data_IF_929350731644
#
_entry.id   IF_929350731644
#
_cell.length_a   1.000
_cell.length_b   1.000
_cell.length_c   1.000
_cell.angle_alpha   90.00
_cell.angle_beta   90.00
_cell.angle_gamma   90.00
#
_symmetry.space_group_name_H-M   'P 1'
#
loop_
_entity.id
_entity.type
_entity.pdbx_description
1 polymer ?
#
# COMPACT_ATOMS: atom_id res chain seq x y z
N UNK A 1 50.57 21.31 -32.58
CA UNK A 1 50.33 20.09 -31.53
C UNK A 1 50.64 20.59 -30.46
N UNK A 2 49.36 21.21 -29.75
CA UNK A 2 49.60 21.90 -28.50
C UNK A 2 49.50 20.22 -27.16
N UNK A 3 50.86 20.13 -26.40
CA UNK A 3 50.78 19.35 -25.72
C UNK A 3 49.91 19.75 -24.45
N UNK A 4 48.73 18.62 -24.34
CA UNK A 4 47.64 18.66 -23.30
C UNK A 4 48.16 18.42 -21.74
N UNK A 5 47.58 19.35 -20.98
CA UNK A 5 47.80 19.52 -19.81
C UNK A 5 47.89 17.75 -18.91
N UNK A 6 48.61 17.50 -18.73
CA UNK A 6 48.13 16.12 -17.60
C UNK A 6 47.01 15.78 -17.13
N UNK A 7 46.37 17.10 -16.48
CA UNK A 7 45.07 17.18 -16.25
C UNK A 7 44.10 17.02 -16.96
N UNK A 8 44.11 17.94 -18.28
CA UNK A 8 43.19 17.91 -19.30
C UNK A 8 43.15 16.51 -20.30
N UNK A 9 44.45 15.53 -20.33
CA UNK A 9 44.43 14.06 -20.53
C UNK A 9 43.52 13.09 -19.49
N UNK A 10 43.43 13.34 -18.28
CA UNK A 10 42.91 12.47 -17.06
C UNK A 10 41.45 12.90 -17.29
N UNK A 11 40.69 14.26 -17.86
CA UNK A 11 39.54 14.72 -17.66
C UNK A 11 38.64 14.14 -19.10
N UNK A 12 39.99 14.26 -20.31
CA UNK A 12 39.33 13.79 -21.09
C UNK A 12 38.76 11.98 -21.36
N UNK A 13 39.58 11.73 -20.64
CA UNK A 13 39.43 9.70 -20.74
C UNK A 13 38.69 9.50 -19.41
N UNK A 14 38.20 10.55 -18.26
CA UNK A 14 36.98 10.29 -17.32
C UNK A 14 35.89 10.54 -18.39
N UNK A 15 35.51 11.34 -19.45
CA UNK A 15 34.68 11.94 -20.04
C UNK A 15 34.28 10.30 -20.86
N UNK A 16 35.32 10.33 -21.44
CA UNK A 16 35.01 8.98 -22.31
C UNK A 16 34.76 7.86 -21.87
N UNK A 17 35.39 7.45 -20.41
CA UNK A 17 35.22 6.61 -19.71
C UNK A 17 33.31 6.33 -19.76
N UNK A 18 33.05 7.94 -19.03
CA UNK A 18 31.37 7.92 -18.92
C UNK A 18 30.77 8.22 -19.92
N UNK A 19 31.03 8.45 -21.07
CA UNK A 19 30.37 7.93 -22.36
C UNK A 19 30.16 6.65 -22.36
N UNK A 20 31.05 5.92 -22.53
CA UNK A 20 31.29 4.59 -22.77
C UNK A 20 30.19 3.42 -21.87
N UNK A 21 30.38 3.94 -20.49
CA UNK A 21 29.07 3.67 -19.35
C UNK A 21 27.99 4.21 -19.47
N UNK A 22 27.54 5.25 -20.17
CA UNK A 22 26.49 5.58 -20.60
C UNK A 22 25.53 4.26 -21.59
N UNK A 23 26.49 4.09 -22.50
CA UNK A 23 26.11 3.69 -23.89
C UNK A 23 25.66 1.82 -23.03
N UNK A 24 26.55 1.79 -22.45
CA UNK A 24 26.18 0.18 -21.79
C UNK A 24 24.99 0.42 -20.78
N UNK A 25 24.59 1.30 -20.19
CA UNK A 25 23.17 1.56 -19.24
C UNK A 25 22.24 1.50 -20.46
N UNK A 26 22.33 2.01 -21.73
CA UNK A 26 21.62 2.26 -22.55
C UNK A 26 21.54 0.90 -23.19
N UNK A 27 21.95 0.04 -23.10
CA UNK A 27 22.24 -0.90 -24.29
C UNK A 27 21.57 -2.22 -23.36
N UNK A 28 21.77 -2.32 -21.42
CA UNK A 28 21.18 -2.50 -20.16
C UNK A 28 19.69 -2.11 -20.43
N UNK A 29 19.19 -1.33 -20.69
CA UNK A 29 17.54 -0.84 -20.80
C UNK A 29 17.16 -1.72 -22.01
N UNK A 30 17.64 -1.57 -23.07
CA UNK A 30 17.05 -1.88 -24.28
C UNK A 30 16.96 -3.68 -23.99
N UNK A 31 17.99 -4.17 -23.41
CA UNK A 31 18.32 -5.66 -23.16
C UNK A 31 16.98 -6.34 -22.57
N UNK A 32 16.86 -5.85 -21.22
CA UNK A 32 16.10 -5.63 -20.00
C UNK A 32 14.35 -5.16 -20.83
N UNK A 33 14.74 -4.36 -21.50
CA UNK A 33 12.77 -4.33 -22.45
C UNK A 33 12.31 -5.35 -23.24
N UNK A 34 13.59 -6.04 -24.26
CA UNK A 34 13.05 -7.66 -24.79
C UNK A 34 12.42 -8.31 -23.94
N UNK A 35 12.28 -8.55 -22.17
CA UNK A 35 12.29 -9.36 -21.70
C UNK A 35 10.79 -9.04 -21.05
N UNK A 36 10.99 -7.64 -20.67
CA UNK A 36 9.86 -6.82 -19.89
C UNK A 36 9.20 -5.70 -20.70
N UNK A 37 8.78 -5.75 -21.69
CA UNK A 37 7.97 -4.75 -22.27
C UNK A 37 6.96 -3.85 -21.58
N UNK A 38 6.45 -4.81 -20.59
CA UNK A 38 5.15 -4.03 -19.71
C UNK A 38 5.86 -3.08 -18.53
N UNK A 39 7.04 -3.07 -18.38
CA UNK A 39 8.24 -2.53 -17.72
C UNK A 39 8.62 -0.91 -18.24
N UNK A 40 8.52 -0.78 -20.01
CA UNK A 40 9.31 0.55 -20.54
C UNK A 40 8.96 1.81 -19.77
N UNK A 41 8.39 2.20 -19.58
CA UNK A 41 8.43 3.42 -18.63
C UNK A 41 8.87 3.52 -17.64
N UNK A 42 8.94 2.51 -16.69
CA UNK A 42 9.98 2.87 -15.21
C UNK A 42 11.12 2.31 -15.78
N UNK A 43 11.60 1.19 -17.13
CA UNK A 43 12.98 1.18 -17.22
C UNK A 43 13.67 2.31 -18.18
N UNK A 44 13.14 3.56 -18.44
CA UNK A 44 13.16 4.62 -18.99
C UNK A 44 13.41 6.17 -18.26
N UNK A 45 12.58 5.80 -17.38
CA UNK A 45 12.16 6.94 -16.15
C UNK A 45 13.42 7.41 -15.69
N UNK A 46 14.32 6.64 -15.30
CA UNK A 46 15.68 7.10 -14.82
C UNK A 46 16.69 8.33 -15.54
N UNK A 47 17.25 9.27 -15.27
CA UNK A 47 18.00 9.74 -15.95
C UNK A 47 19.80 9.66 -15.63
N UNK A 48 20.50 9.08 -16.80
CA UNK A 48 21.64 8.89 -15.89
C UNK A 48 23.03 9.72 -15.98
N UNK A 49 23.40 9.69 -14.74
CA UNK A 49 24.29 10.56 -14.23
C UNK A 49 25.90 10.15 -13.96
N UNK A 50 26.72 10.12 -14.16
CA UNK A 50 28.04 9.93 -13.83
C UNK A 50 28.53 10.75 -12.58
N UNK A 51 29.01 10.02 -12.00
CA UNK A 51 29.28 10.87 -10.47
C UNK A 51 31.06 10.23 -10.42
N UNK A 52 31.94 10.79 -9.95
CA UNK A 52 33.32 10.50 -9.96
C UNK A 52 33.88 9.97 -8.24
N UNK A 53 32.66 10.78 -7.68
CA UNK A 53 32.74 10.95 -6.08
C UNK A 53 32.44 10.04 -5.67
N UNK A 54 31.29 9.01 -6.03
CA UNK A 54 30.48 8.04 -5.66
C UNK A 54 31.22 6.82 -5.48
N UNK A 55 31.17 5.86 -4.71
CA UNK A 55 31.62 4.22 -4.46
C UNK A 55 30.69 3.39 -5.21
N UNK A 56 29.31 3.43 -5.67
CA UNK A 56 28.64 2.18 -6.53
C UNK A 56 28.00 2.88 -7.63
N UNK A 57 26.81 2.38 -7.41
CA UNK A 57 25.85 3.18 -8.26
C UNK A 57 24.24 2.98 -7.29
N UNK A 58 23.67 3.69 -7.77
CA UNK A 58 22.20 3.81 -7.04
C UNK A 58 20.97 4.97 -7.13
N UNK A 59 20.03 4.86 -6.59
CA UNK A 59 18.99 5.97 -7.38
C UNK A 59 18.58 7.22 -6.69
N UNK A 60 17.92 7.98 -6.71
CA UNK A 60 17.05 9.08 -5.73
C UNK A 60 15.65 8.80 -6.07
N UNK A 61 15.36 8.04 -7.57
CA UNK A 61 13.86 7.62 -7.93
C UNK A 61 13.75 8.74 -9.52
N UNK A 62 15.12 9.77 -9.58
CA UNK A 62 14.41 10.34 -10.61
C UNK A 62 15.88 10.25 -11.15
N UNK A 63 17.27 10.44 -10.66
CA UNK A 63 18.35 10.23 -11.40
C UNK A 63 18.83 9.04 -11.61
N UNK A 64 20.05 7.60 -11.95
CA UNK A 64 20.79 6.63 -11.73
C UNK A 64 22.06 7.42 -11.40
N UNK A 65 22.71 7.33 -10.55
CA UNK A 65 23.77 7.86 -10.52
C UNK A 65 24.98 7.01 -10.28
N UNK A 66 26.14 6.89 -11.08
CA UNK A 66 27.10 5.86 -11.06
C UNK A 66 28.58 6.29 -11.19
N UNK A 67 29.29 5.88 -10.40
CA UNK A 67 30.56 5.56 -10.54
C UNK A 67 31.60 4.92 -11.63
N UNK A 68 31.72 5.69 -12.51
CA UNK A 68 32.12 4.80 -14.13
C UNK A 68 32.96 4.06 -13.66
N UNK A 69 34.07 3.89 -13.00
CA UNK A 69 34.99 2.86 -13.29
C UNK A 69 33.79 1.31 -12.51
N UNK A 70 33.36 2.14 -12.01
CA UNK A 70 32.76 0.68 -10.89
C UNK A 70 32.09 0.08 -12.00
N UNK A 71 31.16 0.79 -12.57
CA UNK A 71 30.36 0.12 -13.90
C UNK A 71 30.72 -0.19 -14.64
N UNK A 72 32.19 0.15 -15.31
CA UNK A 72 32.63 -0.21 -16.29
C UNK A 72 33.49 -1.91 -15.86
N UNK A 73 33.94 -1.92 -14.47
CA UNK A 73 33.90 -3.42 -14.01
C UNK A 73 33.16 -4.15 -13.44
N UNK A 74 32.07 -3.54 -13.27
CA UNK A 74 31.15 -4.73 -13.58
C UNK A 74 30.34 -4.88 -14.92
N UNK A 75 30.81 -4.72 -15.67
CA UNK A 75 30.60 -4.76 -17.18
C UNK A 75 31.36 -5.86 -17.80
N UNK A 76 32.46 -5.50 -16.83
CA UNK A 76 34.21 -6.54 -17.79
C UNK A 76 33.80 -8.34 -16.72
N UNK A 77 33.31 -8.05 -15.69
CA UNK A 77 32.54 -8.87 -14.83
C UNK A 77 31.56 -10.25 -15.71
N UNK A 78 30.62 -9.38 -16.39
CA UNK A 78 29.97 -9.66 -16.91
C UNK A 78 28.20 -8.52 -16.99
N UNK A 79 28.22 -8.82 -17.89
CA UNK A 79 26.64 -7.73 -18.65
C UNK A 79 25.44 -7.93 -17.95
N UNK A 80 25.36 -9.57 -17.23
CA UNK A 80 24.17 -9.60 -16.57
C UNK A 80 24.52 -9.00 -15.50
N UNK A 81 25.68 -8.83 -14.36
CA UNK A 81 25.44 -8.07 -13.26
C UNK A 81 25.37 -6.71 -13.53
N UNK A 82 25.45 -5.59 -14.64
CA UNK A 82 24.68 -4.43 -14.76
C UNK A 82 23.57 -4.42 -14.77
N UNK A 83 22.98 -5.36 -15.80
CA UNK A 83 21.49 -5.50 -15.92
C UNK A 83 20.70 -5.97 -14.69
N UNK A 84 21.30 -6.58 -13.97
CA UNK A 84 20.66 -7.21 -12.34
C UNK A 84 20.70 -5.61 -11.38
N UNK A 85 21.83 -4.98 -11.46
CA UNK A 85 22.26 -3.67 -10.77
C UNK A 85 21.35 -2.93 -11.33
N UNK A 86 21.16 -2.28 -12.33
CA UNK A 86 20.17 -1.36 -12.60
C UNK A 86 18.71 -1.72 -12.37
N UNK A 87 18.34 -3.08 -12.81
CA UNK A 87 17.29 -3.38 -12.32
C UNK A 87 16.72 -3.42 -11.21
N UNK A 88 17.91 -3.57 -9.87
CA UNK A 88 17.89 -3.99 -9.05
C UNK A 88 16.93 -2.38 -8.19
N UNK A 89 17.94 -1.10 -8.34
CA UNK A 89 17.30 0.01 -8.61
C UNK A 89 16.18 0.80 -8.88
N UNK A 90 15.68 -0.22 -10.27
CA UNK A 90 14.27 0.24 -10.57
C UNK A 90 13.46 -0.06 -9.71
N UNK A 91 13.56 -1.58 -9.22
CA UNK A 91 12.40 -2.83 -8.47
C UNK A 91 12.67 -1.81 -6.88
N UNK A 92 13.50 -1.00 -6.39
CA UNK A 92 13.68 -0.22 -5.13
C UNK A 92 12.50 1.14 -5.22
N UNK A 93 12.26 1.91 -7.02
CA UNK A 93 11.21 2.58 -6.97
C UNK A 93 10.41 2.46 -7.35
N UNK A 94 9.83 1.25 -7.75
CA UNK A 94 8.68 0.47 -8.52
C UNK A 94 8.11 0.49 -6.40
N UNK A 95 8.96 -0.20 -5.97
CA UNK A 95 7.91 -0.46 -4.48
C UNK A 95 7.95 0.69 -3.42
N UNK A 96 8.77 2.27 -4.15
CA UNK A 96 8.85 2.79 -2.92
C UNK A 96 9.52 3.06 -1.76
N UNK A 97 10.83 1.86 -1.77
CA UNK A 97 11.36 1.67 -0.50
C UNK A 97 12.14 2.65 0.34
N UNK A 98 12.30 3.83 -0.84
CA UNK A 98 13.26 4.93 -0.10
C UNK A 98 12.17 5.61 0.63
N UNK A 99 10.59 5.89 0.55
CA UNK A 99 9.93 6.86 0.97
C UNK A 99 8.92 6.24 2.02
N UNK A 100 8.86 4.27 2.06
CA UNK A 100 7.97 3.66 3.05
C UNK A 100 9.16 3.22 4.12
N UNK A 101 9.94 3.66 4.37
CA UNK A 101 10.97 3.19 5.62
C UNK A 101 9.88 3.39 6.78
N UNK A 102 9.54 5.12 6.84
CA UNK A 102 8.59 5.40 8.47
C UNK A 102 9.70 5.68 9.77
N UNK A 103 9.39 4.55 11.06
CA UNK A 103 9.89 4.78 11.61
C UNK A 103 11.29 3.65 12.17
N UNK A 104 11.32 2.37 11.04
CA UNK A 104 12.21 1.81 11.33
C UNK A 104 13.40 1.59 10.81
N UNK A 105 14.23 0.82 11.92
CA UNK A 105 15.69 0.93 11.91
C UNK A 105 16.55 1.66 10.22
N UNK A 106 17.46 2.51 9.68
CA UNK A 106 17.24 2.26 8.78
C UNK A 106 18.42 0.85 7.95
N UNK A 107 19.42 0.59 8.86
CA UNK A 107 20.36 -0.24 8.43
C UNK A 107 19.28 -1.73 8.03
N UNK A 108 19.10 -2.16 8.50
CA UNK A 108 17.95 -2.91 8.55
C UNK A 108 16.36 -2.87 7.46
N UNK A 109 16.57 -1.98 7.57
CA UNK A 109 15.33 -1.76 6.66
C UNK A 109 16.13 -1.52 5.10
N UNK A 110 17.07 -1.16 5.13
CA UNK A 110 18.00 -1.22 3.80
C UNK A 110 17.96 -2.78 3.36
N UNK A 111 18.74 -3.38 4.29
CA UNK A 111 18.83 -5.00 4.12
C UNK A 111 17.51 -5.71 3.53
N UNK A 112 16.37 -5.49 4.43
CA UNK A 112 15.29 -5.84 4.25
C UNK A 112 14.88 -5.40 2.78
N UNK A 113 15.13 -3.99 1.64
CA UNK A 113 14.73 -3.62 1.03
C UNK A 113 15.03 -4.76 -0.47
N UNK A 114 16.92 -4.69 0.27
CA UNK A 114 17.85 -5.22 -1.22
C UNK A 114 17.49 -7.20 -1.04
N UNK A 115 17.21 -7.70 0.28
CA UNK A 115 16.49 -9.30 0.41
C UNK A 115 15.26 -8.82 -0.61
N UNK A 116 14.50 -8.60 -0.51
CA UNK A 116 12.98 -8.15 -1.33
C UNK A 116 12.83 -8.09 -2.92
N UNK A 117 13.78 -7.22 -2.84
CA UNK A 117 14.26 -6.96 -4.29
C UNK A 117 14.56 -8.36 -5.15
N UNK A 118 16.15 -8.87 -4.33
CA UNK A 118 16.77 -9.44 -4.99
C UNK A 118 16.03 -11.19 -4.91
N UNK A 119 15.14 -11.15 -4.25
CA UNK A 119 14.41 -12.22 -4.23
C UNK A 119 13.32 -12.26 -5.31
N UNK A 120 13.01 -10.97 -6.34
CA UNK A 120 11.99 -11.21 -6.84
C UNK A 120 12.82 -11.50 -8.00
N UNK A 121 13.46 -10.80 -8.30
CA UNK A 121 14.68 -10.87 -9.43
C UNK A 121 14.85 -12.53 -9.43
N UNK A 122 15.15 -13.02 -8.71
CA UNK A 122 15.63 -14.60 -8.29
C UNK A 122 14.43 -15.42 -9.07
N UNK A 123 13.47 -14.84 -8.62
CA UNK A 123 12.13 -15.42 -9.27
C UNK A 123 12.09 -15.91 -10.03
N UNK A 124 12.38 -14.56 -10.92
CA UNK A 124 12.47 -14.52 -12.84
C UNK A 124 12.87 -15.08 -13.49
N UNK A 125 12.24 -15.76 -14.32
CA UNK A 125 13.04 -16.84 -15.33
C UNK A 125 13.31 -16.27 -16.99
N UNK A 126 14.26 -14.98 -16.54
CA UNK A 126 15.20 -14.43 -17.03
C UNK A 126 16.25 -14.78 -17.23
N UNK A 127 17.05 -14.82 -18.85
CA UNK A 127 18.72 -15.15 -18.73
C UNK A 127 19.33 -13.88 -18.49
N UNK A 128 19.10 -12.99 -18.60
CA UNK A 128 19.66 -11.74 -18.52
C UNK A 128 19.91 -11.52 -17.72
N UNK A 129 19.31 -11.58 -16.27
CA UNK A 129 19.20 -11.38 -14.71
C UNK A 129 19.79 -12.59 -14.25
N UNK A 130 20.10 -13.71 -14.87
CA UNK A 130 20.20 -14.64 -13.53
C UNK A 130 21.53 -14.62 -13.21
N UNK A 131 21.76 -15.22 -12.34
CA UNK A 131 22.73 -15.38 -11.73
C UNK A 131 22.64 -16.69 -10.61
N UNK A 132 23.96 -16.96 -10.36
CA UNK A 132 23.93 -18.67 -9.64
C UNK A 132 23.19 -18.23 -8.24
N UNK A 133 22.82 -18.74 -7.69
CA UNK A 133 22.09 -18.29 -5.81
C UNK A 133 23.42 -19.19 -4.97
N UNK A 134 23.86 -18.43 -3.93
CA UNK A 134 24.69 -18.64 -3.48
C UNK A 134 24.39 -19.75 -2.03
N UNK A 135 25.06 -19.91 -1.57
CA UNK A 135 24.15 -21.30 0.05
C UNK A 135 23.72 -19.85 0.85
N UNK A 136 24.47 -18.70 1.20
CA UNK A 136 24.01 -17.83 2.13
C UNK A 136 22.20 -17.35 1.71
N UNK A 137 22.33 -17.17 0.49
CA UNK A 137 21.19 -16.38 -0.15
C UNK A 137 19.89 -17.75 -0.26
N UNK A 138 19.80 -18.77 -0.42
CA UNK A 138 19.28 -19.92 -0.12
C UNK A 138 19.01 -20.18 0.85
N UNK A 139 19.78 -20.30 1.74
CA UNK A 139 19.40 -20.47 3.24
C UNK A 139 18.43 -18.79 3.40
N UNK A 140 19.00 -17.90 3.75
CA UNK A 140 18.06 -16.63 3.78
C UNK A 140 16.83 -16.68 3.15
N UNK A 141 16.45 -17.44 1.99
CA UNK A 141 15.16 -17.71 1.18
C UNK A 141 14.11 -18.71 1.82
N UNK A 142 15.01 -20.00 2.13
CA UNK A 142 14.12 -20.89 2.76
C UNK A 142 13.76 -20.50 4.62
N UNK A 143 14.49 -19.35 5.38
CA UNK A 143 13.97 -19.34 6.63
C UNK A 143 12.90 -18.15 6.45
N UNK A 144 13.13 -17.18 5.59
CA UNK A 144 11.91 -16.24 5.62
C UNK A 144 10.74 -17.08 5.17
N UNK A 145 10.54 -17.63 4.14
CA UNK A 145 9.47 -18.70 3.88
C UNK A 145 8.96 -19.07 4.53
N UNK A 146 9.30 -19.83 5.75
CA UNK A 146 9.12 -20.51 6.92
C UNK A 146 7.95 -19.76 7.68
N UNK A 147 8.36 -18.06 7.69
CA UNK A 147 7.66 -16.94 8.68
C UNK A 147 7.21 -16.54 7.52
N UNK A 148 7.09 -15.88 7.20
CA UNK A 148 6.11 -15.12 5.99
C UNK A 148 5.93 -15.56 4.55
N UNK A 149 4.22 -15.30 4.42
CA UNK A 149 3.41 -15.89 3.11
C UNK A 149 4.06 -14.77 2.05
N UNK A 150 4.53 -13.65 2.13
CA UNK A 150 5.00 -12.16 1.45
C UNK A 150 6.47 -11.66 1.60
N UNK A 151 6.90 -12.14 0.21
CA UNK A 151 8.43 -11.53 0.52
C UNK A 151 8.81 -10.09 0.16
N UNK A 152 8.17 -9.16 0.55
CA UNK A 152 8.06 -7.87 0.25
C UNK A 152 9.56 -7.42 1.47
N UNK A 153 9.42 -5.95 1.38
CA UNK A 153 10.41 -5.41 2.55
C UNK A 153 10.33 -5.04 4.06
N UNK A 154 8.67 -4.62 4.46
CA UNK A 154 8.01 -4.65 5.42
C UNK A 154 8.21 -6.01 5.55
N UNK A 155 7.65 -7.32 5.90
CA UNK A 155 7.27 -8.53 5.96
C UNK A 155 9.13 -9.04 6.28
N UNK A 156 10.13 -8.98 5.70
CA UNK A 156 11.42 -9.52 5.94
C UNK A 156 12.08 -8.89 7.33
N UNK A 157 11.56 -7.29 7.05
CA UNK A 157 12.46 -6.24 8.05
C UNK A 157 11.74 -6.59 9.81
N UNK A 158 9.98 -7.41 9.77
CA UNK A 158 9.76 -7.82 11.04
C UNK A 158 10.49 -8.80 11.32
N UNK A 159 10.63 -9.79 10.50
CA UNK A 159 11.27 -11.27 11.08
C UNK A 159 12.68 -10.86 10.74
N UNK A 160 13.39 -10.44 10.11
CA UNK A 160 14.70 -10.21 10.83
C UNK A 160 14.46 -9.25 12.11
N UNK A 161 14.14 -8.22 12.48
CA UNK A 161 13.75 -7.41 14.09
C UNK A 161 13.48 -8.53 14.79
N UNK A 162 12.81 -9.21 14.98
CA UNK A 162 11.90 -10.66 15.41
C UNK A 162 13.71 -11.96 15.63
N UNK A 163 14.04 -11.82 14.47
CA UNK A 163 15.32 -12.44 15.01
C UNK A 163 16.77 -12.04 15.59
N UNK A 164 16.70 -10.68 16.32
CA UNK A 164 17.67 -10.22 16.69
C UNK A 164 19.24 -10.80 16.16
N UNK A 165 19.47 -10.29 14.76
CA UNK A 165 20.17 -11.13 13.97
C UNK A 165 21.93 -11.00 14.63
N UNK A 166 22.45 -11.50 15.32
CA UNK A 166 24.14 -11.22 15.79
C UNK A 166 24.75 -10.67 14.61
N UNK A 167 25.64 -9.63 14.75
CA UNK A 167 26.27 -8.99 14.11
C UNK A 167 27.03 -9.81 12.61
N UNK A 168 27.56 -10.97 13.01
CA UNK A 168 28.31 -11.84 11.70
C UNK A 168 27.17 -12.37 11.16
N UNK A 169 26.34 -12.70 11.12
CA UNK A 169 24.97 -13.22 10.56
C UNK A 169 24.67 -11.66 9.70
N UNK A 170 24.21 -10.52 9.96
CA UNK A 170 23.97 -9.24 9.76
C UNK A 170 24.95 -9.02 8.03
N UNK A 171 26.22 -8.94 8.50
CA UNK A 171 27.63 -8.49 8.25
C UNK A 171 27.21 -9.75 7.17
N UNK A 172 26.96 -10.90 7.24
CA UNK A 172 27.20 -12.10 6.31
C UNK A 172 25.92 -12.33 4.98
N UNK A 173 24.53 -11.50 5.43
CA UNK A 173 23.48 -10.82 4.72
C UNK A 173 23.89 -10.01 3.92
N UNK A 174 24.31 -8.57 4.68
CA UNK A 174 24.96 -7.35 3.78
C UNK A 174 25.86 -7.76 2.46
N UNK A 175 26.56 -8.34 2.81
CA UNK A 175 27.88 -8.96 1.68
C UNK A 175 27.74 -9.83 0.82
N UNK A 176 26.04 -10.37 1.14
CA UNK A 176 25.10 -11.22 -0.17
C UNK A 176 24.06 -10.23 -1.09
N UNK A 177 23.63 -9.44 -0.05
CA UNK A 177 22.50 -8.96 -0.99
C UNK A 177 22.63 -7.29 -0.93
N UNK A 178 23.67 -6.59 -0.49
CA UNK A 178 23.73 -5.13 -0.61
C UNK A 178 24.24 -4.94 -2.45
N UNK A 179 24.20 -4.50 -3.60
CA UNK A 179 23.71 -4.41 -4.82
C UNK A 179 24.35 -2.52 -5.12
N UNK A 180 23.32 -1.78 -4.57
CA UNK A 180 23.41 -0.43 -4.61
C UNK A 180 23.64 0.26 -3.71
N UNK A 181 24.21 1.98 -3.82
CA UNK A 181 23.80 2.59 -2.74
C UNK A 181 22.86 3.31 -2.47
N UNK A 182 22.58 3.12 -1.06
CA UNK A 182 21.19 3.81 -0.39
C UNK A 182 21.50 5.21 -0.03
N UNK A 183 22.48 5.91 -0.06
CA UNK A 183 22.57 7.25 0.82
C UNK A 183 21.93 8.39 0.43
N UNK A 184 21.63 8.08 -1.38
CA UNK A 184 20.67 9.44 -2.03
C UNK A 184 19.17 8.87 -1.46
N UNK A 185 18.89 8.20 -0.66
CA UNK A 185 17.34 8.02 -0.37
C UNK A 185 16.97 9.01 0.47
N UNK A 186 17.62 9.12 1.39
CA UNK A 186 17.39 10.07 2.29
C UNK A 186 17.76 11.67 2.24
N UNK A 187 17.90 12.33 1.11
CA UNK A 187 18.37 13.36 0.45
C UNK A 187 17.11 14.52 1.21
N UNK A 188 16.68 14.85 1.90
CA UNK A 188 15.54 15.60 2.36
C UNK A 188 16.06 17.28 2.44
N UNK A 189 17.18 17.46 2.54
CA UNK A 189 17.53 18.95 3.07
C UNK A 189 17.69 19.78 1.94
N UNK A 190 17.13 19.91 0.64
CA UNK A 190 16.85 20.73 -0.16
C UNK A 190 15.38 20.71 -0.70
N UNK A 191 14.50 19.90 -0.62
CA UNK A 191 13.40 19.68 -1.43
C UNK A 191 12.24 18.86 -0.37
N UNK A 192 11.27 19.78 0.41
CA UNK A 192 10.54 18.54 1.25
C UNK A 192 9.60 17.91 0.43
N UNK A 193 9.35 18.35 -0.88
CA UNK A 193 8.38 18.07 -1.95
C UNK A 193 8.64 16.52 -2.52
N UNK A 194 10.13 16.42 -2.28
CA UNK A 194 10.49 15.53 -2.95
C UNK A 194 10.24 14.33 -3.06
N UNK A 195 10.15 13.62 -1.44
CA UNK A 195 9.19 12.00 -1.32
C UNK A 195 7.56 12.12 -2.24
N UNK A 196 6.94 13.26 -2.24
CA UNK A 196 5.59 13.08 -2.43
C UNK A 196 5.63 13.05 -3.96
N UNK A 197 6.49 14.22 -4.76
CA UNK A 197 6.97 13.94 -6.46
C UNK A 197 7.34 12.30 -6.58
N UNK A 198 8.61 12.03 -5.56
CA UNK A 198 8.87 10.71 -6.40
C UNK A 198 7.52 9.52 -6.10
N UNK A 199 7.37 9.50 -5.57
CA UNK A 199 6.32 8.32 -4.77
C UNK A 199 4.49 8.69 -5.88
N UNK A 200 4.18 9.61 -5.92
CA UNK A 200 3.44 9.81 -7.18
C UNK A 200 3.82 9.31 -8.36
N UNK A 201 4.83 9.60 -8.86
CA UNK A 201 5.63 9.06 -9.83
C UNK A 201 5.51 7.61 -10.20
N UNK A 202 6.40 7.08 -9.29
CA UNK A 202 6.68 5.12 -9.42
C UNK A 202 5.21 4.76 -8.90
N UNK A 203 4.08 5.65 -8.07
CA UNK A 203 2.54 4.76 -7.74
C UNK A 203 1.88 5.03 -9.45
N UNK A 204 2.06 6.06 -10.19
CA UNK A 204 1.63 6.19 -11.63
C UNK A 204 2.05 4.92 -12.63
N UNK A 205 3.48 4.93 -12.80
CA UNK A 205 4.20 3.83 -13.34
C UNK A 205 3.63 2.73 -12.95
N UNK A 206 3.54 2.32 -11.54
CA UNK A 206 3.61 1.14 -11.15
C UNK A 206 1.90 0.73 -11.73
N UNK A 207 1.29 1.60 -11.77
CA UNK A 207 -0.45 1.21 -11.91
C UNK A 207 -0.24 0.65 -13.68
N UNK A 208 0.29 1.72 -14.56
CA UNK A 208 0.74 1.97 -15.71
C UNK A 208 1.14 0.31 -15.97
N UNK A 209 2.41 -0.13 -15.11
CA UNK A 209 2.98 -1.69 -15.32
C UNK A 209 1.67 -2.82 -15.31
N UNK A 210 0.44 -2.75 -14.16
CA UNK A 210 -0.33 -4.01 -13.95
C UNK A 210 -1.20 -3.75 -15.23
N UNK A 211 -1.76 -2.82 -15.63
CA UNK A 211 -2.75 -2.17 -16.56
C UNK A 211 -1.83 -3.14 -18.07
N UNK A 212 -0.79 -2.81 -18.38
CA UNK A 212 0.07 -3.47 -19.39
C UNK A 212 0.34 -5.00 -19.10
N UNK A 213 0.60 -5.34 -18.29
CA UNK A 213 1.39 -7.33 -17.62
C UNK A 213 -1.03 -7.39 -17.56
N UNK A 214 -1.54 -6.94 -17.41
CA UNK A 214 -3.15 -7.65 -17.45
C UNK A 214 -3.50 -8.28 -19.38
N UNK A 215 -2.67 -7.10 -20.17
CA UNK A 215 -3.05 -7.04 -21.59
C UNK A 215 -1.86 -7.90 -22.63
N UNK A 216 -0.41 -7.98 -21.79
CA UNK A 216 0.47 -8.89 -22.50
C UNK A 216 -0.05 -10.58 -21.51
N UNK A 217 0.31 -11.51 -22.68
CA UNK A 217 0.15 -13.04 -22.99
C UNK A 217 0.07 -13.51 -21.81
N UNK A 218 -0.11 -14.48 -21.53
CA UNK A 218 -0.25 -15.88 -20.47
C UNK A 218 0.99 -16.15 -20.42
N UNK A 219 1.89 -16.27 -21.25
CA UNK A 219 3.56 -16.34 -20.86
C UNK A 219 4.42 -14.99 -20.11
N UNK A 220 4.52 -14.08 -20.69
CA UNK A 220 4.76 -12.95 -20.10
C UNK A 220 4.40 -12.74 -18.55
N UNK A 221 3.20 -13.20 -18.04
CA UNK A 221 2.34 -12.99 -17.10
C UNK A 221 3.42 -14.04 -15.81
N UNK A 222 3.71 -15.44 -16.37
CA UNK A 222 4.31 -16.27 -16.11
C UNK A 222 5.92 -16.01 -15.85
N UNK A 223 7.03 -15.61 -16.81
CA UNK A 223 8.23 -15.14 -16.61
C UNK A 223 7.80 -13.89 -15.97
N UNK A 224 7.70 -13.04 -16.04
CA UNK A 224 7.68 -12.04 -14.56
C UNK A 224 6.75 -12.81 -12.86
N UNK A 225 6.43 -13.80 -12.87
CA UNK A 225 5.98 -14.32 -12.00
C UNK A 225 6.11 -13.67 -10.74
N UNK A 226 7.12 -13.89 -9.57
CA UNK A 226 6.81 -12.95 -8.02
C UNK A 226 6.76 -11.45 -8.08
N UNK A 227 7.27 -10.88 -9.50
CA UNK A 227 7.11 -9.73 -9.62
C UNK A 227 5.81 -8.93 -9.91
N UNK A 228 5.00 -9.67 -10.74
CA UNK A 228 3.53 -9.79 -11.31
C UNK A 228 2.46 -9.61 -9.88
N UNK A 229 3.35 -10.83 -8.96
CA UNK A 229 2.39 -10.87 -7.73
C UNK A 229 2.51 -10.02 -6.90
N UNK A 230 3.60 -9.26 -6.40
CA UNK A 230 4.35 -8.32 -6.00
C UNK A 230 3.05 -7.17 -5.92
N UNK A 231 3.29 -6.52 -7.53
CA UNK A 231 2.55 -5.56 -8.05
C UNK A 231 1.40 -5.39 -8.34
N UNK A 232 0.89 -6.42 -7.68
CA UNK A 232 -0.82 -6.89 -7.50
C UNK A 232 -1.04 -6.47 -6.34
N UNK A 233 0.03 -6.59 -5.48
CA UNK A 233 -0.54 -6.52 -3.59
C UNK A 233 -0.15 -5.06 -3.60
N UNK A 234 0.68 -4.42 -4.12
CA UNK A 234 1.12 -2.59 -3.84
C UNK A 234 0.00 -2.34 -4.77
N UNK A 235 -0.51 -2.43 -5.86
CA UNK A 235 -1.29 -1.43 -6.46
C UNK A 235 -3.10 -1.81 -5.86
N UNK A 236 -3.08 -2.99 -4.82
CA UNK A 236 -4.21 -2.84 -4.85
C UNK A 236 -5.07 -1.57 -4.38
N UNK A 237 -6.20 -1.08 -4.78
CA UNK A 237 -6.75 0.20 -4.94
C UNK A 237 -7.06 0.56 -3.06
N UNK A 238 -6.38 1.92 -3.05
CA UNK A 238 -6.24 2.51 -1.47
C UNK A 238 -7.42 3.14 -1.62
N UNK A 239 -8.73 2.70 -0.84
CA UNK A 239 -9.70 3.46 -0.86
C UNK A 239 -9.92 4.12 0.11
N UNK A 240 -10.33 5.14 -0.16
CA UNK A 240 -10.25 6.55 0.93
C UNK A 240 -11.66 5.62 1.52
N UNK A 241 -11.42 5.92 3.45
CA UNK A 241 -12.01 5.41 4.13
C UNK A 241 -13.58 6.26 4.13
N UNK A 242 -13.65 7.75 3.77
CA UNK A 242 -14.96 7.88 3.96
C UNK A 242 -15.94 7.24 2.67
N UNK A 243 -14.83 6.84 1.49
CA UNK A 243 -15.45 6.26 0.36
C UNK A 243 -16.25 5.03 0.74
N UNK A 244 -15.27 4.24 1.24
CA UNK A 244 -15.67 3.41 1.92
C UNK A 244 -16.91 2.98 2.42
N UNK A 245 -16.83 3.78 3.72
CA UNK A 245 -18.13 3.68 4.02
C UNK A 245 -19.46 4.02 3.37
N UNK A 246 -19.33 5.28 2.55
CA UNK A 246 -20.43 5.77 2.14
C UNK A 246 -21.20 4.28 0.98
N UNK A 247 -20.16 3.26 0.31
CA UNK A 247 -20.46 2.19 0.12
C UNK A 247 -21.63 1.52 0.48
N UNK A 248 -21.17 1.94 1.55
CA UNK A 248 -22.04 0.65 2.84
C UNK A 248 -23.72 1.61 2.91
N UNK A 249 -23.91 2.51 2.45
CA UNK A 249 -25.05 3.75 2.54
C UNK A 249 -25.88 3.18 1.33
N UNK A 250 -26.99 2.24 1.20
CA UNK A 250 -28.45 1.99 0.53
C UNK A 250 -28.80 2.83 0.59
N UNK A 251 -29.20 2.95 -1.33
CA UNK A 251 -30.19 4.26 -1.05
C UNK A 251 -31.51 3.38 -0.60
N UNK A 252 -32.79 4.17 -0.07
CA UNK A 252 -34.27 3.51 0.28
C UNK A 252 -34.90 4.66 0.75
N UNK A 253 -36.19 4.50 0.08
CA UNK A 253 -37.22 4.98 -0.04
C UNK A 253 -37.70 5.10 1.19
N UNK A 254 -38.08 6.48 1.73
CA UNK A 254 -38.83 6.49 3.51
C UNK A 254 -39.98 7.17 3.27
N UNK A 255 -40.97 7.04 3.96
CA UNK A 255 -42.07 7.80 3.93
C UNK A 255 -41.83 9.29 4.34
N UNK A 256 -41.62 10.13 3.66
CA UNK A 256 -41.08 11.24 4.12
C UNK A 256 -41.15 12.19 3.26
N UNK A 257 -42.10 13.32 3.35
CA UNK A 257 -42.70 14.38 2.34
C UNK A 257 -41.20 14.84 1.56
N UNK A 258 -41.13 15.01 0.47
CA UNK A 258 -39.99 15.73 -0.26
C UNK A 258 -40.31 16.98 -1.01
N UNK A 259 -39.70 17.69 -0.39
CA UNK A 259 -40.67 19.40 -0.51
C UNK A 259 -39.59 19.67 -2.22
N UNK A 260 -39.06 19.33 -2.57
CA UNK A 260 -37.86 19.37 -3.48
C UNK A 260 -38.37 18.38 -5.07
N UNK A 261 -39.24 17.90 -4.52
CA UNK A 261 -40.10 17.17 -5.94
C UNK A 261 -41.98 16.71 -5.39
N UNK A 262 -42.23 16.73 -6.73
CA UNK A 262 -43.57 16.62 -6.99
C UNK A 262 -44.17 15.17 -7.45
N UNK A 263 -45.24 14.86 -7.20
CA UNK A 263 -46.00 13.51 -7.80
C UNK A 263 -46.21 14.08 -9.33
N UNK A 264 -45.83 13.34 -10.09
CA UNK A 264 -46.18 13.76 -11.60
C UNK A 264 -47.40 13.22 -12.19
N UNK A 265 -47.74 11.88 -11.31
CA UNK A 265 -49.31 11.58 -11.48
C UNK A 265 -50.35 12.95 -11.42
N UNK A 266 -50.27 13.49 -10.25
CA UNK A 266 -51.17 14.53 -9.71
C UNK A 266 -50.68 15.83 -11.04
N UNK A 267 -49.60 16.05 -11.33
CA UNK A 267 -49.47 17.21 -12.13
C UNK A 267 -49.93 16.88 -13.50
N UNK A 268 -49.77 16.08 -14.07
CA UNK A 268 -50.46 15.31 -15.33
C UNK A 268 -52.23 15.30 -15.34
N UNK A 269 -52.60 15.04 -14.05
CA UNK A 269 -53.63 14.78 -14.36
C UNK A 269 -54.87 16.12 -13.99
N UNK A 270 -53.95 17.02 -13.66
CA UNK A 270 -54.08 18.48 -13.37
C UNK A 270 -54.25 18.96 -14.67
N UNK A 271 -53.10 18.67 -15.43
CA UNK A 271 -53.15 19.29 -16.63
C UNK A 271 -54.00 18.85 -17.98
N UNK A 272 -54.56 17.64 -17.72
CA UNK A 272 -55.48 16.92 -18.52
C UNK A 272 -56.53 17.31 -18.26
N UNK A 273 -56.88 17.63 -17.44
CA UNK A 273 -58.28 18.07 -16.51
C UNK A 273 -59.14 19.00 -16.35
N UNK A 274 -57.96 20.09 -16.19
CA UNK A 274 -58.12 21.45 -16.11
C UNK A 274 -57.79 22.35 -16.81
N UNK A 275 -56.81 21.69 -18.35
CA UNK A 275 -56.22 22.42 -19.54
C UNK A 275 -54.74 22.74 -18.81
N UNK A 276 -54.68 24.44 -18.29
CA UNK A 276 -53.31 25.12 -18.05
C UNK A 276 -53.28 24.84 -16.13
N UNK A 277 -54.02 24.19 -15.53
CA UNK A 277 -53.71 23.92 -14.10
C UNK A 277 -53.06 22.85 -12.94
N UNK A 278 -51.82 22.76 -13.40
CA UNK A 278 -50.91 21.56 -12.94
C UNK A 278 -51.69 21.53 -11.39
N UNK A 279 -51.87 20.13 -11.08
CA UNK A 279 -51.97 19.98 -9.52
C UNK A 279 -50.64 19.56 -8.82
N UNK A 280 -49.81 20.26 -7.61
CA UNK A 280 -48.87 20.19 -7.10
C UNK A 280 -49.00 19.61 -5.55
N UNK A 281 -48.39 18.15 -5.59
CA UNK A 281 -48.34 17.65 -4.33
C UNK A 281 -46.97 17.29 -4.19
N UNK A 282 -46.26 17.51 -3.15
CA UNK A 282 -45.11 16.82 -2.93
C UNK A 282 -44.89 15.61 -2.74
N UNK A 283 -44.20 14.91 -3.49
CA UNK A 283 -43.55 13.49 -2.97
C UNK A 283 -43.73 12.54 -2.06
N UNK A 284 -45.21 11.80 -1.39
CA UNK A 284 -45.06 11.32 -0.21
C UNK A 284 -43.53 10.71 0.47
N UNK A 285 -42.51 10.01 -0.72
CA UNK A 285 -40.91 9.20 -0.22
C UNK A 285 -39.95 10.22 -0.87
N UNK A 286 -39.31 10.02 -0.26
CA UNK A 286 -38.05 11.08 -0.15
C UNK A 286 -36.69 9.55 -0.46
N UNK A 287 -36.00 9.10 -1.11
CA UNK A 287 -35.01 8.92 -1.41
C UNK A 287 -34.11 9.00 -0.55
N UNK A 288 -33.26 8.50 0.39
CA UNK A 288 -32.12 8.56 1.35
C UNK A 288 -31.57 7.53 1.96
N UNK A 289 -30.10 8.20 1.39
CA UNK A 289 -28.74 7.05 2.20
C UNK A 289 -28.66 6.73 3.26
N UNK A 290 -29.19 5.23 3.35
CA UNK A 290 -29.29 5.45 4.89
C UNK A 290 -28.04 3.75 4.75
N UNK A 291 -27.65 3.69 6.17
CA UNK A 291 -26.11 3.00 6.54
C UNK A 291 -26.95 2.29 7.35
N UNK A 292 -27.20 0.99 7.44
CA UNK A 292 -28.11 -0.08 8.08
C UNK A 292 -27.16 -0.89 9.08
N UNK A 293 -26.61 -1.89 8.43
CA UNK A 293 -25.34 -3.44 9.21
C UNK A 293 -24.04 -3.24 8.97
N UNK A 294 -23.64 -2.88 10.06
CA UNK A 294 -22.09 -3.12 9.58
C UNK A 294 -21.51 -3.49 10.79
N UNK A 295 -20.00 -4.16 11.17
CA UNK A 295 -19.44 -4.66 12.15
C UNK A 295 -17.85 -3.56 12.08
N UNK A 296 -17.72 -3.34 13.04
CA UNK A 296 -16.48 -2.39 13.78
C UNK A 296 -15.69 -3.73 14.55
N UNK A 297 -14.27 -3.94 14.18
CA UNK A 297 -13.04 -4.59 14.99
C UNK A 297 -11.94 -3.72 15.22
N UNK A 298 -12.43 -3.93 16.66
CA UNK A 298 -11.03 -3.29 16.83
C UNK A 298 -9.86 -4.15 17.50
N UNK A 299 -8.68 -4.38 16.98
CA UNK A 299 -7.40 -4.55 17.51
C UNK A 299 -7.36 -3.86 19.02
N UNK A 300 -6.96 -4.90 19.76
CA UNK A 300 -6.81 -4.94 21.16
C UNK A 300 -5.68 -5.14 21.59
N UNK A 301 -4.79 -5.27 20.78
CA UNK A 301 -3.33 -6.21 20.69
C UNK A 301 -1.95 -4.81 21.58
N UNK A 302 -1.17 -5.15 22.07
CA UNK A 302 -0.25 -4.51 22.77
C UNK A 302 0.26 -3.02 21.98
N UNK A 303 0.17 -3.62 20.26
CA UNK A 303 0.72 -2.25 19.69
C UNK A 303 -0.32 -1.45 19.35
N UNK A 304 -1.12 -1.88 19.28
CA UNK A 304 -2.32 -0.55 19.10
C UNK A 304 -2.81 0.26 20.50
N UNK A 305 -2.33 1.86 19.85
CA UNK A 305 -2.46 2.12 21.41
C UNK A 305 -3.97 2.53 21.17
N UNK A 306 -4.67 3.37 22.60
CA UNK A 306 -5.78 3.49 22.85
C UNK A 306 -5.88 5.13 22.16
N UNK A 307 -5.53 6.23 21.65
CA UNK A 307 -5.37 7.09 21.17
C UNK A 307 -5.51 7.41 19.76
N UNK A 308 -5.23 6.22 19.34
CA UNK A 308 -5.36 5.98 17.80
C UNK A 308 -6.99 5.52 17.32
N UNK A 309 -7.50 4.14 18.19
CA UNK A 309 -8.40 3.84 18.46
C UNK A 309 -9.66 5.03 18.45
N UNK A 310 -8.98 5.86 19.67
CA UNK A 310 -10.11 6.96 20.13
C UNK A 310 -10.80 7.67 18.84
N UNK A 311 -9.32 8.12 17.59
CA UNK A 311 -9.46 8.93 16.63
C UNK A 311 -10.36 8.08 15.90
N UNK A 312 -9.56 6.99 15.21
CA UNK A 312 -10.38 6.10 14.43
C UNK A 312 -12.23 6.23 14.78
N UNK A 313 -12.40 5.84 15.57
CA UNK A 313 -14.08 6.04 15.83
C UNK A 313 -14.55 7.37 16.21
N UNK A 314 -13.81 8.33 16.17
CA UNK A 314 -14.10 9.92 15.96
C UNK A 314 -14.13 10.07 14.43
N UNK A 315 -13.44 9.62 13.61
CA UNK A 315 -13.71 9.45 12.47
C UNK A 315 -14.76 8.64 11.50
N UNK A 316 -15.00 7.60 12.22
CA UNK A 316 -16.04 6.72 11.75
C UNK A 316 -17.30 7.30 11.93
N UNK A 317 -17.41 8.04 13.33
CA UNK A 317 -18.54 9.21 13.89
C UNK A 317 -18.90 9.93 13.21
N UNK A 318 -18.05 11.11 12.58
CA UNK A 318 -18.10 12.11 11.82
C UNK A 318 -18.55 11.50 9.97
N UNK A 319 -18.10 10.54 9.45
CA UNK A 319 -18.74 10.10 8.21
C UNK A 319 -19.88 9.80 8.32
N UNK A 320 -20.25 8.85 9.54
CA UNK A 320 -21.56 8.34 9.60
C UNK A 320 -22.40 9.26 9.90
N UNK A 321 -22.01 10.63 10.88
CA UNK A 321 -22.59 11.52 10.86
C UNK A 321 -23.54 12.72 9.65
N UNK A 322 -22.98 12.13 8.52
CA UNK A 322 -23.26 13.41 7.86
C UNK A 322 -24.53 11.87 7.17
N UNK A 323 -24.62 11.21 7.02
CA UNK A 323 -26.19 10.43 6.99
C UNK A 323 -27.13 10.85 7.51
N UNK A 324 -28.11 11.24 7.25
CA UNK A 324 -29.21 11.87 7.76
C UNK A 324 -30.18 10.88 8.46
N UNK A 325 -29.74 9.41 7.98
CA UNK A 325 -30.63 8.31 8.57
C UNK A 325 -29.47 7.91 9.80
N UNK A 326 -28.55 7.63 10.42
CA UNK A 326 -27.63 7.52 11.07
C UNK A 326 -28.12 7.87 12.63
N UNK A 327 -28.84 9.04 12.67
CA UNK A 327 -29.50 9.23 13.72
C UNK A 327 -31.00 8.88 13.90
N UNK A 328 -31.45 8.12 12.86
CA UNK A 328 -32.78 6.95 13.23
C UNK A 328 -32.86 5.43 13.42
N UNK A 329 -32.09 4.74 13.18
CA UNK A 329 -31.77 3.84 13.60
C UNK A 329 -30.74 3.10 13.13
N UNK A 330 -29.66 2.34 13.29
CA UNK A 330 -28.71 1.95 12.57
C UNK A 330 -28.42 0.53 13.55
N UNK A 331 -27.68 -0.51 13.10
CA UNK A 331 -27.27 -1.31 13.68
C UNK A 331 -25.68 -1.92 13.85
N UNK A 332 -24.77 -1.39 14.76
CA UNK A 332 -23.54 -1.34 14.69
C UNK A 332 -23.28 -1.92 15.47
N UNK A 333 -22.26 -3.22 15.39
CA UNK A 333 -21.51 -3.81 16.49
C UNK A 333 -19.99 -3.18 16.78
N UNK A 334 -19.62 -2.92 17.89
CA UNK A 334 -18.41 -2.80 17.75
C UNK A 334 -17.16 -3.66 19.08
N UNK A 335 -16.69 -4.12 18.27
CA UNK A 335 -15.78 -5.53 18.94
C UNK A 335 -14.61 -5.43 19.08
N UNK A 336 -14.14 -5.32 20.27
CA UNK A 336 -12.89 -4.84 20.63
C UNK A 336 -12.25 -6.99 20.55
N UNK A 337 -11.15 -7.27 20.20
CA UNK A 337 -10.88 -8.72 19.85
C UNK A 337 -9.33 -8.46 19.82
N UNK A 338 -8.37 -9.11 20.42
CA UNK A 338 -6.69 -9.49 20.77
C UNK A 338 -6.56 -10.96 19.66
N UNK A 339 -6.11 -12.08 20.99
CA UNK A 339 -6.52 -13.20 20.08
C UNK A 339 -7.58 -13.75 20.56
N UNK A 340 -8.43 -13.13 21.13
CA UNK A 340 -9.89 -13.50 21.66
C UNK A 340 -11.02 -12.35 21.73
N UNK A 341 -12.37 -12.41 22.00
CA UNK A 341 -13.29 -11.25 21.79
C UNK A 341 -13.42 -10.87 23.33
N UNK A 342 -13.36 -10.04 23.51
CA UNK A 342 -12.67 -9.16 24.70
C UNK A 342 -14.28 -8.59 25.33
N UNK A 343 -14.78 -7.66 23.88
CA UNK A 343 -16.07 -7.17 24.37
C UNK A 343 -16.95 -6.98 23.08
N UNK A 344 -18.14 -6.91 22.80
CA UNK A 344 -19.17 -6.70 21.72
C UNK A 344 -20.00 -5.79 22.00
N UNK A 345 -19.70 -4.81 21.71
CA UNK A 345 -21.42 -3.24 22.11
C UNK A 345 -21.98 -3.24 20.77
N UNK A 346 -23.36 -3.73 20.86
CA UNK A 346 -24.34 -2.97 19.90
C UNK A 346 -24.86 -1.50 20.23
N UNK A 347 -24.55 -1.16 19.08
CA UNK A 347 -24.64 0.25 18.92
C UNK A 347 -25.94 0.68 18.14
N UNK A 348 -27.31 0.99 18.23
CA UNK A 348 -28.78 1.48 17.67
C UNK A 348 -28.73 2.64 17.40
N UNK A 349 -27.91 3.89 17.57
CA UNK A 349 -27.93 5.01 17.51
C UNK A 349 -26.62 5.83 17.44
N UNK A 350 -26.40 7.27 17.31
CA UNK A 350 -25.62 7.73 17.26
C UNK A 350 -25.00 8.56 18.53
N UNK A 351 -25.86 8.67 19.28
CA UNK A 351 -25.35 9.06 20.77
C UNK A 351 -25.23 7.80 21.61
N UNK A 352 -25.47 6.83 21.24
CA UNK A 352 -24.97 5.90 21.75
C UNK A 352 -23.12 5.07 21.67
N UNK A 353 -23.36 5.43 20.00
CA UNK A 353 -22.11 5.49 19.84
C UNK A 353 -20.99 6.61 20.18
N UNK A 354 -21.07 7.91 20.16
CA UNK A 354 -20.79 9.17 21.04
C UNK A 354 -20.21 8.81 22.26
N UNK A 355 -21.74 7.99 23.44
CA UNK A 355 -21.64 7.51 24.75
C UNK A 355 -20.25 6.16 25.01
N UNK A 356 -20.50 5.85 23.57
CA UNK A 356 -19.19 4.52 23.80
C UNK A 356 -17.69 5.13 23.73
N UNK A 357 -17.45 6.01 22.82
CA UNK A 357 -16.29 6.83 22.84
C UNK A 357 -16.09 7.50 23.90
N UNK A 358 -16.84 8.03 24.79
CA UNK A 358 -16.39 8.92 25.58
C UNK A 358 -16.19 8.14 26.51
N UNK A 359 -16.61 6.92 26.74
CA UNK A 359 -16.26 6.15 27.75
C UNK A 359 -16.11 4.94 27.59
N UNK A 360 -14.85 4.73 26.64
CA UNK A 360 -14.65 3.26 25.58
C UNK A 360 -13.31 2.81 27.10
N UNK A 361 -13.17 2.12 27.76
CA UNK A 361 -12.24 1.31 28.11
C UNK A 361 -11.47 0.13 26.93
N UNK A 362 -10.03 0.52 26.63
CA UNK A 362 -9.41 -0.68 25.81
C UNK A 362 -9.65 -2.03 26.99
N UNK A 363 -9.75 -2.90 26.43
CA UNK A 363 -10.19 -4.39 26.62
C UNK A 363 -8.68 -5.00 26.04
N UNK A 364 -7.48 -6.05 26.21
CA UNK A 364 -7.13 -6.82 25.85
C UNK A 364 -5.28 -6.53 26.29
N UNK A 365 -4.32 -6.67 25.36
CA UNK A 365 -2.92 -6.57 25.36
C UNK A 365 -2.38 -8.16 25.25
N UNK A 366 -2.89 -8.89 24.64
CA UNK A 366 -2.83 -9.92 24.27
C UNK A 366 -1.99 -10.35 22.84
N UNK A 367 -1.63 -10.91 22.55
CA UNK A 367 -1.26 -11.51 20.67
C UNK A 367 -2.69 -11.13 19.92
N UNK A 368 -2.09 -11.18 18.14
CA UNK A 368 -2.56 -10.66 17.79
C UNK A 368 -3.58 -11.93 16.57
N UNK A 369 -4.39 -12.13 16.97
CA UNK A 369 -4.91 -13.26 15.99
C UNK A 369 -6.62 -12.89 15.42
N UNK A 370 -6.77 -12.79 13.75
CA UNK A 370 -7.88 -11.73 13.26
C UNK A 370 -8.71 -12.54 13.24
N UNK A 371 -8.57 -13.81 13.14
CA UNK A 371 -9.38 -15.23 12.48
C UNK A 371 -10.94 -15.28 13.94
N UNK A 372 -10.40 -15.09 14.96
CA UNK A 372 -11.55 -15.40 16.12
C UNK A 372 -13.24 -14.43 15.87
N UNK A 373 -12.29 -12.78 15.30
CA UNK A 373 -13.09 -11.60 15.27
C UNK A 373 -14.34 -12.52 14.05
N UNK A 374 -13.85 -12.88 12.93
CA UNK A 374 -14.72 -13.44 11.43
C UNK A 374 -15.55 -14.21 12.04
N UNK A 375 -15.01 -15.28 13.07
CA UNK A 375 -15.74 -16.67 13.30
C UNK A 375 -17.09 -16.24 14.48
N UNK A 376 -16.81 -14.83 15.25
CA UNK A 376 -17.50 -14.32 15.87
C UNK A 376 -18.46 -13.81 15.31
N UNK A 377 -18.57 -12.82 14.69
CA UNK A 377 -19.56 -12.24 13.28
C UNK A 377 -20.51 -13.03 12.48
N UNK A 378 -20.07 -13.91 11.84
CA UNK A 378 -20.04 -15.27 11.52
C UNK A 378 -21.08 -15.77 12.32
N UNK A 379 -21.32 -15.97 13.48
CA UNK A 379 -22.00 -16.35 14.78
C UNK A 379 -23.16 -15.71 14.75
N UNK A 380 -22.39 -14.25 14.85
CA UNK A 380 -23.91 -12.98 14.68
C UNK A 380 -24.75 -13.17 14.00
N UNK A 381 -24.06 -13.14 13.11
CA UNK A 381 -24.95 -13.62 10.99
C UNK A 381 -26.19 -15.11 11.79
N UNK A 382 -25.45 -16.04 11.84
CA UNK A 382 -26.09 -17.10 12.03
C UNK A 382 -27.56 -16.63 12.87
N UNK A 383 -27.23 -16.33 14.13
CA UNK A 383 -28.10 -15.74 15.37
C UNK A 383 -29.50 -15.05 14.73
N UNK A 384 -28.96 -14.43 13.69
CA UNK A 384 -29.72 -13.19 13.14
C UNK A 384 -29.78 -11.37 13.50
N UNK A 385 -28.53 -11.89 14.22
CA UNK A 385 -28.72 -10.44 15.24
C UNK A 385 -28.23 -9.55 13.70
N UNK A 386 -27.55 -9.56 12.46
CA UNK A 386 -27.70 -8.89 11.56
C UNK A 386 -29.17 -9.20 10.55
N UNK A 387 -29.32 -8.40 9.86
CA UNK A 387 -30.70 -8.96 8.81
C UNK A 387 -30.15 -8.77 7.69
N UNK A 388 -28.69 -8.20 6.96
CA UNK A 388 -28.27 -8.16 5.84
C UNK A 388 -26.84 -7.29 6.05
N UNK A 389 -25.74 -7.89 6.83
CA UNK A 389 -24.57 -7.15 7.16
C UNK A 389 -24.04 -6.92 5.46
N UNK A 390 -23.69 -6.06 5.53
CA UNK A 390 -23.14 -5.65 4.44
C UNK A 390 -21.20 -5.25 4.70
N UNK A 391 -20.77 -5.13 5.59
CA UNK A 391 -19.75 -4.81 5.66
C UNK A 391 -18.86 -4.96 7.24
N UNK A 392 -17.74 -5.62 7.29
CA UNK A 392 -16.53 -5.64 8.73
C UNK A 392 -15.55 -4.77 8.31
N UNK A 393 -15.11 -3.47 9.07
CA UNK A 393 -14.30 -2.67 9.41
C UNK A 393 -13.44 -3.39 10.51
N UNK A 394 -11.63 -3.26 10.17
CA UNK A 394 -11.29 -3.87 11.31
C UNK A 394 -10.18 -2.97 10.68
N UNK A 395 -10.04 -2.69 12.10
CA UNK A 395 -8.76 -1.25 12.97
C UNK A 395 -7.64 -2.23 13.10
N UNK A 396 -6.85 -2.15 12.99
CA UNK A 396 -5.28 -3.03 13.64
C UNK A 396 -3.94 -2.72 12.74
N UNK A 397 -3.07 -2.56 13.37
CA UNK A 397 -1.40 -2.42 12.65
C UNK A 397 -0.97 -2.85 11.84
N UNK A 398 -1.79 -4.29 11.79
CA UNK A 398 -1.59 -5.39 10.85
C UNK A 398 -0.74 -6.73 11.17
N UNK A 399 -0.21 -6.30 12.23
CA UNK A 399 0.76 -7.39 12.86
C UNK A 399 -0.20 -9.09 13.59
N UNK A 400 -0.75 -9.56 12.51
CA UNK A 400 -1.21 -10.58 12.88
C UNK A 400 -1.73 -12.21 11.78
N UNK A 401 -2.62 -12.89 12.43
CA UNK A 401 -2.89 -13.63 11.45
C UNK A 401 -4.60 -13.49 10.95
N UNK A 402 -4.06 -13.34 9.38
CA UNK A 402 -5.27 -13.17 8.58
C UNK A 402 -6.48 -14.03 8.43
N UNK A 403 -7.63 -14.13 8.24
CA UNK A 403 -8.22 -15.31 7.39
C UNK A 403 -7.92 -15.72 6.31
N UNK A 404 -7.81 -17.13 6.18
CA UNK A 404 -7.66 -17.45 4.66
C UNK A 404 -8.94 -17.58 3.66
N UNK A 405 -10.10 -17.80 4.24
CA UNK A 405 -11.29 -17.79 3.66
C UNK A 405 -12.20 -16.29 3.65
N UNK A 406 -12.80 -15.74 2.12
CA UNK A 406 -13.45 -14.61 2.50
C UNK A 406 -14.38 -14.86 2.93
N UNK A 407 -15.32 -14.05 3.62
CA UNK A 407 -16.42 -13.94 4.53
C UNK A 407 -17.69 -13.58 3.13
N UNK A 408 -18.74 -13.74 3.71
CA UNK A 408 -20.02 -13.63 2.54
C UNK A 408 -20.22 -12.05 2.45
N UNK A 409 -19.86 -10.87 3.60
CA UNK A 409 -19.98 -9.53 3.34
C UNK A 409 -18.59 -9.09 3.15
N UNK A 410 -18.81 -7.71 2.46
CA UNK A 410 -17.15 -7.11 2.36
C UNK A 410 -16.46 -6.78 3.56
N UNK A 411 -15.23 -6.74 3.63
CA UNK A 411 -14.32 -6.62 4.58
C UNK A 411 -13.13 -5.78 4.31
N UNK A 412 -12.91 -4.50 4.80
CA UNK A 412 -11.54 -3.31 4.72
C UNK A 412 -10.79 -3.84 6.19
N UNK A 413 -9.73 -3.54 6.10
CA UNK A 413 -8.86 -3.59 6.95
C UNK A 413 -8.01 -1.83 7.03
N UNK A 414 -8.08 -1.39 7.89
CA UNK A 414 -8.06 -0.06 8.56
C UNK A 414 -6.74 0.04 9.01
N UNK A 415 -5.69 0.71 8.42
CA UNK A 415 -4.47 0.85 8.96
C UNK A 415 -4.16 2.51 9.81
N UNK A 416 -3.43 2.63 10.47
CA UNK A 416 -2.86 3.87 10.40
C UNK A 416 -1.39 4.19 10.10
N UNK A 417 -1.37 5.29 9.06
CA UNK A 417 -0.07 5.83 8.16
C UNK A 417 1.66 5.58 9.54
N UNK A 418 1.19 5.89 9.99
CA UNK A 418 2.76 5.76 10.77
C UNK A 418 3.32 4.51 11.23
N UNK A 419 2.79 3.31 11.56
CA UNK A 419 3.75 2.15 11.95
C UNK A 419 2.30 0.81 11.86
N UNK A 420 1.97 0.80 10.77
CA UNK A 420 1.87 -0.71 10.00
C UNK A 420 2.10 -1.75 9.37
N UNK A 421 1.75 -3.28 8.84
CA UNK A 421 1.69 -4.43 8.16
C UNK A 421 0.77 -4.72 7.17
N UNK A 422 0.65 -4.30 6.15
CA UNK A 422 -0.29 -4.75 5.32
C UNK A 422 0.00 -5.89 4.18
N UNK A 423 1.01 -6.12 4.53
CA UNK A 423 1.73 -7.56 3.17
C UNK A 423 1.01 -8.87 3.50
N UNK A 424 0.48 -8.97 4.79
CA UNK A 424 -0.40 -10.50 4.38
C UNK A 424 -1.71 -10.16 4.55
N UNK A 425 -2.16 -9.24 4.14
CA UNK A 425 -3.48 -8.92 3.92
C UNK A 425 -4.22 -9.53 2.85
N UNK A 426 -5.35 -10.53 3.68
CA UNK A 426 -5.87 -11.14 2.32
C UNK A 426 -6.24 -10.51 0.83
N UNK A 427 -5.82 -11.20 -0.11
CA UNK A 427 -6.53 -10.71 -1.44
C UNK A 427 -7.53 -10.19 -1.89
N UNK A 428 -8.83 -10.84 -1.38
CA UNK A 428 -10.20 -10.13 -0.88
C UNK A 428 -10.01 -8.89 -0.20
N UNK A 429 -9.77 -8.87 0.89
CA UNK A 429 -10.11 -7.92 1.71
C UNK A 429 -9.19 -6.20 1.34
N UNK A 430 -10.02 -5.41 1.30
CA UNK A 430 -10.12 -3.81 0.75
C UNK A 430 -8.89 -3.24 2.17
N UNK A 431 -7.97 -2.43 1.61
CA UNK A 431 -6.81 -1.95 2.28
C UNK A 431 -7.21 -0.17 2.33
N UNK A 432 -7.45 0.17 3.61
CA UNK A 432 -7.91 1.26 3.68
C UNK A 432 -6.67 1.99 4.82
N UNK A 433 -6.20 3.31 4.38
CA UNK A 433 -5.00 3.72 5.27
C UNK A 433 -5.40 5.03 5.50
N UNK A 434 -5.24 5.44 7.06
CA UNK A 434 -6.09 6.62 7.44
C UNK A 434 -4.37 7.57 7.65
N UNK A 435 -4.59 8.45 7.30
CA UNK A 435 -3.46 9.48 7.39
C UNK A 435 -3.55 10.67 8.85
N UNK A 436 -3.11 10.47 10.08
CA UNK A 436 -3.08 11.02 11.03
C UNK A 436 -2.93 12.63 10.42
N UNK A 437 -2.35 13.18 9.74
CA UNK A 437 -1.94 14.41 9.36
C UNK A 437 -3.96 15.18 8.54
N UNK A 438 -4.02 14.41 7.84
CA UNK A 438 -5.23 14.57 6.92
C UNK A 438 -6.61 15.02 7.83
N UNK A 439 -6.65 14.70 9.42
CA UNK A 439 -7.35 15.29 10.29
C UNK A 439 -7.10 16.46 11.06
N UNK A 440 -5.52 16.71 11.07
CA UNK A 440 -5.78 18.38 11.80
C UNK A 440 -6.35 19.51 10.91
N UNK A 441 -5.68 19.22 9.31
CA UNK A 441 -6.57 20.52 8.60
C UNK A 441 -7.50 20.82 8.53
N UNK A 442 -8.39 19.71 8.69
CA UNK A 442 -10.19 20.06 8.79
C UNK A 442 -10.30 20.64 9.61
N UNK A 443 -9.74 20.93 11.11
CA UNK A 443 -9.95 21.67 11.93
C UNK A 443 -9.79 22.94 12.19
N UNK A 444 -8.51 22.95 11.34
CA UNK A 444 -8.07 24.64 10.88
C UNK A 444 -8.93 25.32 9.99
N UNK A 445 -9.46 24.66 9.07
CA UNK A 445 -10.28 25.10 8.09
C UNK A 445 -12.09 25.07 8.84
N UNK A 446 -12.63 24.36 9.71
CA UNK A 446 -13.67 25.28 10.75
C UNK A 446 -13.55 26.05 11.68
N UNK A 447 -12.22 26.62 11.73
CA UNK A 447 -12.44 27.67 12.95
C UNK A 447 -12.05 29.18 11.64
#
# INVERSE_FOLDING_TARGET
>A
MERKTPAAFEQEKAEELAAICRDILINTRNELYLHLRFMDAALSSLKFVPDFTARGAGTDGFCYTYQPEFLAGKYMDGRVYVNRLYFHSILHCIFVHMDTRGKRAEELWNLACDIAVEYMIDGMEIKCLHCPQSPVRRECYLRLKEKTKVMNAQSIYRCLQEENLPEGRYLSLMAEFYRDDHSRWNDKNDRPDLPQERKNKWDNLRGSMETEMESFSKKASQEAGELSRQVKIENRERYDYREFLRKFSVMKETVQIDTDAFDYIYYDYGLRTYGNMPLIEPLETKEIKKIEEFAIVIDTSMSCSGELVKRFLEQTYAVLSEAESFFTKVNVHVIQCDEKIQSDRKIESALELKDYMDHMEIAGGGGTDFRPAFQYVDSLVQKKEFTGLKGLIYFTDGYGMFPVHRPAYDTAFVFMRDDYSDADVPPWAIKLILDPEEFEDERRNEQ
#
